data_IF_320122484999
#
_entry.id   IF_320122484999
#
_cell.length_a   1.000
_cell.length_b   1.000
_cell.length_c   1.000
_cell.angle_alpha   90.00
_cell.angle_beta   90.00
_cell.angle_gamma   90.00
#
_symmetry.space_group_name_H-M   'P 1'
#
loop_
_entity.id
_entity.type
_entity.pdbx_description
1 polymer ?
#
# COMPACT_ATOMS: atom_id res chain seq x y z
N UNK A 1 -17.95 41.63 0.94
CA UNK A 1 -17.11 42.43 2.06
C UNK A 1 -15.52 42.45 1.59
N UNK A 2 -14.92 43.89 1.49
CA UNK A 2 -14.12 44.01 0.95
C UNK A 2 -12.52 43.06 1.90
N UNK A 3 -11.77 42.56 1.41
CA UNK A 3 -10.39 42.06 2.25
C UNK A 3 -9.07 42.75 3.33
N UNK A 4 -9.45 44.03 2.31
CA UNK A 4 -8.69 45.32 2.97
C UNK A 4 -9.46 45.89 3.79
N UNK A 5 -10.79 45.79 4.51
CA UNK A 5 -11.82 46.51 5.32
C UNK A 5 -11.24 45.91 6.14
N UNK A 6 -10.59 46.17 7.37
CA UNK A 6 -10.30 45.48 8.65
C UNK A 6 -11.71 45.01 9.36
N UNK A 7 -12.53 45.73 9.11
CA UNK A 7 -13.85 44.91 10.07
C UNK A 7 -14.55 43.57 9.44
N UNK A 8 -13.90 43.42 8.19
CA UNK A 8 -14.73 42.08 7.47
C UNK A 8 -14.31 40.38 9.12
N UNK A 9 -13.52 40.59 9.46
CA UNK A 9 -13.31 39.52 10.90
C UNK A 9 -14.10 40.06 11.65
N UNK A 10 -14.42 41.67 12.03
CA UNK A 10 -15.18 41.99 13.23
C UNK A 10 -16.91 41.78 12.55
N UNK A 11 -17.23 41.93 11.11
CA UNK A 11 -18.57 41.48 10.84
C UNK A 11 -18.85 39.52 11.12
N UNK A 12 -18.02 39.16 10.52
CA UNK A 12 -18.41 37.21 10.93
C UNK A 12 -17.94 37.01 12.50
N UNK A 13 -16.99 37.89 13.30
CA UNK A 13 -17.57 37.64 15.04
C UNK A 13 -18.86 37.79 15.27
N UNK A 14 -19.67 39.15 15.12
CA UNK A 14 -20.76 39.25 14.95
C UNK A 14 -21.49 38.69 14.91
N UNK A 15 -21.75 37.99 13.93
CA UNK A 15 -22.70 37.14 13.30
C UNK A 15 -22.20 35.43 14.04
N UNK A 16 -20.86 35.25 14.39
CA UNK A 16 -20.87 34.14 15.53
C UNK A 16 -21.60 34.59 16.68
N UNK A 17 -21.27 35.76 17.53
CA UNK A 17 -21.97 35.91 18.89
C UNK A 17 -23.48 35.77 18.30
N UNK A 18 -24.27 36.49 17.34
CA UNK A 18 -25.08 36.57 17.19
C UNK A 18 -26.01 34.91 17.21
N UNK A 19 -25.03 33.96 16.53
CA UNK A 19 -25.43 33.07 16.46
C UNK A 19 -25.52 31.67 17.82
N UNK A 20 -25.07 32.41 18.65
CA UNK A 20 -23.97 32.19 19.86
C UNK A 20 -25.10 32.71 20.92
N UNK A 21 -26.27 33.27 20.68
CA UNK A 21 -26.91 34.21 21.64
C UNK A 21 -28.85 33.74 21.09
N UNK A 22 -28.74 32.87 20.26
CA UNK A 22 -29.81 31.66 19.45
C UNK A 22 -30.50 32.68 18.48
N UNK A 23 -29.91 33.58 17.45
CA UNK A 23 -30.68 34.37 16.40
C UNK A 23 -29.92 32.95 15.27
N UNK A 24 -30.69 31.96 14.63
CA UNK A 24 -30.48 31.24 13.87
C UNK A 24 -30.08 32.05 12.15
N UNK A 25 -31.07 33.18 12.30
CA UNK A 25 -30.74 34.07 10.93
C UNK A 25 -28.92 34.20 10.53
N UNK A 26 -28.48 34.22 11.48
CA UNK A 26 -27.15 34.74 11.75
C UNK A 26 -26.14 33.61 10.92
N UNK A 27 -26.67 32.47 10.75
CA UNK A 27 -26.69 30.96 10.20
C UNK A 27 -26.53 31.30 8.56
N UNK A 28 -27.87 31.75 8.33
CA UNK A 28 -27.97 31.95 7.32
C UNK A 28 -27.50 32.98 6.84
N UNK A 29 -26.92 34.47 7.09
CA UNK A 29 -25.82 34.97 6.92
C UNK A 29 -24.38 34.99 6.41
N UNK A 30 -24.46 33.69 7.79
CA UNK A 30 -22.83 33.24 6.98
C UNK A 30 -22.93 32.46 5.95
N UNK A 31 -23.69 31.39 5.59
CA UNK A 31 -23.93 30.82 4.58
C UNK A 31 -23.57 31.57 3.28
N UNK A 32 -24.78 32.87 2.87
CA UNK A 32 -24.30 33.71 2.11
C UNK A 32 -22.98 33.92 1.84
N UNK A 33 -22.30 34.67 2.48
CA UNK A 33 -20.82 34.85 2.67
C UNK A 33 -19.83 33.93 2.51
N UNK A 34 -20.17 32.65 2.48
CA UNK A 34 -19.18 30.98 2.43
C UNK A 34 -19.66 30.87 0.68
N UNK A 35 -21.07 31.30 -0.03
CA UNK A 35 -20.98 30.85 -1.05
C UNK A 35 -21.10 31.88 -2.32
N UNK A 36 -20.85 33.27 -1.33
CA UNK A 36 -20.58 34.28 -2.81
C UNK A 36 -19.21 34.28 -3.17
N UNK A 37 -19.06 33.71 -4.71
CA UNK A 37 -17.81 33.60 -5.44
C UNK A 37 -17.51 35.01 -6.09
N UNK A 38 -17.90 35.96 -5.80
CA UNK A 38 -17.77 37.39 -5.80
C UNK A 38 -16.82 38.18 -4.53
N UNK A 39 -16.84 37.27 -3.67
CA UNK A 39 -16.22 37.33 -1.89
C UNK A 39 -15.10 36.64 -1.82
N UNK A 40 -14.17 37.40 -1.50
CA UNK A 40 -12.90 37.29 -0.86
C UNK A 40 -12.57 36.10 -0.36
N UNK A 41 -11.86 35.13 -0.93
CA UNK A 41 -11.41 33.51 -0.44
C UNK A 41 -11.30 33.95 0.96
N UNK A 42 -10.50 34.57 1.57
CA UNK A 42 -10.42 34.71 3.73
C UNK A 42 -11.82 34.97 3.98
N UNK A 43 -12.59 35.58 3.55
CA UNK A 43 -13.62 35.90 4.36
C UNK A 43 -14.51 34.55 4.04
N UNK A 44 -14.80 33.63 2.82
CA UNK A 44 -15.28 32.96 2.78
C UNK A 44 -14.70 31.57 3.56
N UNK A 45 -13.72 31.66 3.82
CA UNK A 45 -12.82 30.75 4.99
C UNK A 45 -13.03 30.77 6.35
N UNK A 46 -13.42 32.26 6.91
CA UNK A 46 -13.49 32.65 8.24
C UNK A 46 -14.85 32.13 8.54
N UNK A 47 -15.44 32.57 7.55
CA UNK A 47 -17.10 31.97 7.25
C UNK A 47 -17.58 31.22 7.48
N UNK A 48 -16.64 30.12 6.75
CA UNK A 48 -17.20 28.34 6.79
C UNK A 48 -16.76 27.56 8.13
N UNK A 49 -15.20 28.42 8.55
CA UNK A 49 -15.06 28.24 9.78
C UNK A 49 -16.10 28.23 11.14
N UNK A 50 -16.74 29.32 10.85
CA UNK A 50 -17.60 29.67 11.89
C UNK A 50 -19.00 28.51 12.09
N UNK A 51 -18.96 28.45 10.39
CA UNK A 51 -20.27 27.36 10.02
C UNK A 51 -19.85 25.74 10.66
N UNK A 52 -18.63 25.66 10.49
CA UNK A 52 -17.85 23.79 10.71
C UNK A 52 -18.46 23.95 12.33
N UNK A 53 -17.89 25.04 13.12
CA UNK A 53 -17.91 25.10 15.04
C UNK A 53 -19.19 24.98 15.48
N UNK A 54 -20.55 25.30 14.42
CA UNK A 54 -21.65 25.22 14.88
C UNK A 54 -22.26 23.85 15.13
N UNK A 55 -21.47 22.71 13.86
CA UNK A 55 -22.12 21.09 13.69
C UNK A 55 -23.69 21.31 13.23
N UNK A 56 -23.91 22.77 12.68
CA UNK A 56 -25.22 22.68 12.26
C UNK A 56 -25.81 21.84 11.06
N UNK A 57 -26.69 21.40 10.79
CA UNK A 57 -27.22 20.67 9.60
C UNK A 57 -27.20 21.61 8.39
N UNK A 58 -27.50 22.80 8.16
CA UNK A 58 -27.69 23.89 7.08
C UNK A 58 -26.30 24.18 7.01
N UNK A 59 -25.37 24.28 8.17
CA UNK A 59 -23.47 24.34 7.86
C UNK A 59 -23.07 23.65 7.25
N UNK A 60 -23.14 22.07 7.73
CA UNK A 60 -23.08 20.87 6.61
C UNK A 60 -23.18 20.82 5.04
N UNK A 61 -24.28 21.28 5.11
CA UNK A 61 -25.56 21.22 3.97
C UNK A 61 -24.80 22.25 2.94
N UNK A 62 -24.15 23.50 3.50
CA UNK A 62 -23.27 24.70 2.47
C UNK A 62 -22.18 23.93 2.54
N UNK A 63 -21.00 23.33 3.10
CA UNK A 63 -19.89 23.11 3.40
C UNK A 63 -19.89 22.09 2.02
N UNK A 64 -20.83 21.03 2.33
CA UNK A 64 -20.93 19.77 1.78
C UNK A 64 -20.98 20.19 -0.30
N UNK A 65 -21.75 20.95 -0.09
CA UNK A 65 -22.17 21.55 -1.48
C UNK A 65 -20.98 22.19 -2.11
N UNK A 66 -20.39 23.04 -1.04
CA UNK A 66 -19.06 23.67 -1.96
C UNK A 66 -18.19 22.63 -2.40
N UNK A 67 -17.52 21.50 -1.36
CA UNK A 67 -16.66 20.74 -1.77
C UNK A 67 -17.28 19.74 -2.55
N UNK A 68 -18.34 19.45 -2.87
CA UNK A 68 -18.71 18.82 -4.07
C UNK A 68 -19.26 19.82 -5.71
N UNK A 69 -19.52 20.76 -5.41
CA UNK A 69 -19.46 21.80 -6.52
C UNK A 69 -18.01 22.22 -7.49
N UNK A 70 -17.56 22.85 -6.30
CA UNK A 70 -16.12 23.53 -6.29
C UNK A 70 -15.55 23.37 -7.86
N UNK A 71 -15.29 24.29 -8.68
CA UNK A 71 -14.19 24.26 -9.98
C UNK A 71 -12.67 24.38 -9.16
N UNK A 72 -11.74 23.68 -9.58
CA UNK A 72 -10.60 23.37 -9.59
C UNK A 72 -9.56 24.37 -9.48
N UNK A 73 -9.96 25.89 -9.69
CA UNK A 73 -9.54 27.00 -9.75
C UNK A 73 -8.95 27.80 -8.72
N UNK A 74 -9.60 27.60 -7.62
CA UNK A 74 -9.50 27.69 -6.15
C UNK A 74 -9.59 26.22 -5.06
N UNK A 75 -7.60 25.81 -5.13
CA UNK A 75 -7.67 25.15 -4.79
C UNK A 75 -7.63 25.12 -3.39
N UNK A 76 -7.28 26.61 -2.84
CA UNK A 76 -6.96 27.14 -1.65
C UNK A 76 -8.55 26.95 -0.91
N UNK A 77 -9.60 27.38 -1.14
CA UNK A 77 -10.51 27.33 -0.87
C UNK A 77 -11.11 26.24 -0.51
N UNK A 78 -10.91 25.31 -1.54
CA UNK A 78 -11.54 23.73 -1.71
C UNK A 78 -10.86 23.17 -0.32
N UNK A 79 -9.54 22.83 -0.53
CA UNK A 79 -8.69 22.51 1.01
C UNK A 79 -9.50 23.33 2.38
N UNK A 80 -9.41 24.31 2.29
CA UNK A 80 -9.89 24.98 3.76
C UNK A 80 -11.30 24.17 4.07
N UNK A 81 -12.31 24.00 2.64
CA UNK A 81 -13.77 23.26 2.86
C UNK A 81 -13.62 22.08 3.50
N UNK A 82 -12.78 21.63 2.67
CA UNK A 82 -12.38 19.86 2.79
C UNK A 82 -12.29 19.82 4.70
N UNK A 83 -11.04 20.79 4.97
CA UNK A 83 -10.86 20.50 6.29
C UNK A 83 -12.02 21.18 7.21
N UNK A 84 -12.83 21.74 6.38
CA UNK A 84 -14.03 22.08 7.72
C UNK A 84 -15.11 20.62 7.76
N UNK A 85 -15.57 20.07 6.66
CA UNK A 85 -16.11 18.70 6.48
C UNK A 85 -15.55 17.92 7.52
N UNK A 86 -14.17 18.13 7.66
CA UNK A 86 -13.10 17.01 8.83
C UNK A 86 -14.06 17.13 10.33
N UNK A 87 -14.73 18.43 10.53
CA UNK A 87 -15.18 18.38 11.69
C UNK A 87 -15.72 18.09 12.06
N UNK A 88 -17.04 17.51 10.95
CA UNK A 88 -18.22 16.93 11.21
C UNK A 88 -17.80 15.44 11.62
N UNK A 89 -17.56 14.80 12.52
CA UNK A 89 -16.51 13.28 12.95
C UNK A 89 -18.46 12.56 12.77
N UNK A 90 -18.25 11.22 11.74
CA UNK A 90 -19.06 10.49 12.26
C UNK A 90 -20.56 10.33 10.77
N UNK A 91 -19.97 11.57 10.63
CA UNK A 91 -21.51 12.61 9.51
C UNK A 91 -21.11 11.38 7.95
N UNK A 92 -22.03 10.22 8.30
CA UNK A 92 -22.06 9.70 6.73
C UNK A 92 -22.23 10.96 5.31
N UNK A 93 -22.73 12.36 5.51
CA UNK A 93 -22.80 13.29 4.19
C UNK A 93 -21.39 13.62 4.26
N UNK A 94 -20.72 14.10 5.32
CA UNK A 94 -19.42 14.79 4.84
C UNK A 94 -18.63 13.68 4.83
N UNK A 95 -18.29 12.73 4.85
CA UNK A 95 -17.40 11.47 4.55
C UNK A 95 -18.32 11.51 2.64
N UNK A 96 -19.41 11.55 2.26
CA UNK A 96 -20.05 11.33 0.84
C UNK A 96 -19.62 12.33 -0.07
N UNK A 97 -19.79 13.68 0.10
CA UNK A 97 -19.42 14.70 -0.17
C UNK A 97 -17.80 14.86 -0.50
N UNK A 98 -16.56 14.35 0.55
CA UNK A 98 -15.22 14.14 0.15
C UNK A 98 -15.18 13.39 -0.62
N UNK A 99 -15.90 11.94 -0.60
CA UNK A 99 -15.90 10.68 -2.09
C UNK A 99 -15.99 11.52 -3.58
N UNK A 100 -17.06 11.82 -3.38
CA UNK A 100 -17.82 12.64 -4.59
C UNK A 100 -16.75 13.72 -5.13
N UNK A 101 -16.03 14.64 -4.01
CA UNK A 101 -15.18 15.62 -4.64
C UNK A 101 -13.64 14.83 -5.16
N UNK A 102 -13.45 13.80 -4.76
CA UNK A 102 -12.27 13.27 -5.14
C UNK A 102 -12.79 12.32 -6.67
N UNK A 103 -13.89 11.67 -6.90
CA UNK A 103 -14.40 11.71 -8.27
C UNK A 103 -14.50 12.40 -9.19
N UNK A 104 -14.53 13.91 -8.78
CA UNK A 104 -15.03 15.04 -9.89
C UNK A 104 -14.05 15.42 -10.38
N UNK A 105 -12.52 15.67 -8.78
CA UNK A 105 -11.28 16.13 -9.82
C UNK A 105 -10.69 15.23 -10.27
N UNK A 106 -10.88 13.51 -10.20
CA UNK A 106 -10.23 12.71 -11.10
C UNK A 106 -10.58 12.42 -12.36
N UNK A 107 -11.98 12.64 -12.47
CA UNK A 107 -12.60 12.86 -13.87
C UNK A 107 -12.35 13.90 -14.19
N UNK A 108 -12.03 15.12 -13.78
CA UNK A 108 -11.54 16.21 -14.74
C UNK A 108 -10.28 16.57 -14.97
N UNK A 109 -9.23 15.69 -14.07
CA UNK A 109 -7.52 15.30 -13.96
C UNK A 109 -7.90 15.05 -15.31
N UNK A 110 -8.05 13.32 -15.12
CA UNK A 110 -7.85 12.66 -16.60
C UNK A 110 -8.40 13.10 -17.94
N UNK A 111 -9.61 13.83 -17.71
CA UNK A 111 -9.93 14.75 -19.29
C UNK A 111 -9.22 15.34 -19.84
N UNK A 112 -8.47 16.50 -18.93
CA UNK A 112 -6.96 17.49 -19.17
C UNK A 112 -5.80 16.28 -19.22
N UNK A 113 -5.68 15.60 -18.93
CA UNK A 113 -4.29 14.50 -19.42
C UNK A 113 -4.80 13.90 -20.40
N UNK A 114 -5.65 13.94 -20.73
CA UNK A 114 -6.11 13.02 -22.27
C UNK A 114 -5.84 13.92 -23.59
N UNK A 115 -6.57 15.80 -23.19
CA UNK A 115 -6.06 16.71 -23.59
C UNK A 115 -4.66 16.95 -24.04
N UNK A 116 -3.91 17.19 -23.23
CA UNK A 116 -2.55 17.55 -22.98
C UNK A 116 -1.91 16.31 -23.95
N UNK A 117 -2.16 15.30 -23.59
CA UNK A 117 -1.40 13.81 -24.68
C UNK A 117 -1.76 14.06 -26.01
N UNK A 118 -2.80 14.31 -26.30
CA UNK A 118 -3.67 14.56 -27.59
C UNK A 118 -3.25 15.61 -28.77
N UNK A 119 -2.61 16.73 -27.62
CA UNK A 119 -2.35 17.65 -28.24
C UNK A 119 -0.70 17.65 -28.53
N UNK A 120 -0.29 16.82 -27.42
CA UNK A 120 1.14 16.41 -27.29
C UNK A 120 1.99 16.25 -28.92
N UNK A 121 1.22 14.96 -29.34
CA UNK A 121 1.52 14.59 -30.43
C UNK A 121 1.64 15.84 -31.51
N UNK A 122 1.08 16.59 -31.61
CA UNK A 122 0.75 17.94 -32.52
C UNK A 122 2.36 18.81 -32.49
N UNK A 123 2.80 18.65 -31.46
CA UNK A 123 3.86 19.70 -30.69
C UNK A 123 5.09 18.62 -31.42
N UNK A 124 5.78 18.78 -33.32
CA UNK A 124 6.58 17.61 -33.53
C UNK A 124 7.70 17.94 -32.58
N UNK A 125 8.34 17.17 -31.88
CA UNK A 125 9.46 17.19 -31.33
C UNK A 125 10.49 16.10 -31.22
N UNK A 126 11.78 15.96 -31.13
CA UNK A 126 12.77 14.88 -31.43
C UNK A 126 12.83 13.91 -30.45
N UNK A 127 12.25 14.33 -29.33
CA UNK A 127 12.31 13.46 -28.07
C UNK A 127 10.86 13.24 -27.20
N UNK A 128 9.86 12.79 -28.08
CA UNK A 128 8.52 13.32 -27.95
C UNK A 128 8.19 11.73 -27.01
N UNK A 129 8.88 10.79 -27.12
CA UNK A 129 8.96 9.59 -26.22
C UNK A 129 9.73 9.62 -25.01
N UNK A 130 11.04 10.68 -25.16
CA UNK A 130 10.82 10.77 -23.22
C UNK A 130 9.95 11.53 -22.42
N UNK A 131 9.54 12.64 -23.56
CA UNK A 131 7.54 13.07 -23.01
C UNK A 131 6.77 12.88 -22.20
N UNK A 132 6.66 11.22 -23.23
CA UNK A 132 5.40 10.44 -22.69
C UNK A 132 5.82 9.46 -22.04
N UNK A 133 7.41 8.85 -21.44
CA UNK A 133 7.85 8.20 -20.53
C UNK A 133 7.94 8.86 -19.49
N UNK A 134 8.21 10.27 -18.96
CA UNK A 134 8.03 10.57 -17.97
C UNK A 134 6.86 10.84 -17.68
N UNK A 135 5.89 11.40 -18.29
CA UNK A 135 4.24 11.42 -18.31
C UNK A 135 3.71 9.94 -17.59
N UNK A 136 4.11 8.69 -18.26
CA UNK A 136 3.71 7.43 -17.80
C UNK A 136 4.76 7.57 -16.52
N UNK A 137 5.73 7.58 -16.23
CA UNK A 137 6.37 7.30 -14.70
C UNK A 137 5.51 8.40 -13.90
N UNK A 138 5.42 9.52 -13.93
CA UNK A 138 4.68 10.63 -13.16
C UNK A 138 2.90 9.75 -12.69
N UNK A 139 2.34 9.43 -13.84
CA UNK A 139 0.97 8.75 -13.36
C UNK A 139 1.47 7.45 -12.60
N UNK A 140 1.71 7.04 -13.23
CA UNK A 140 2.24 5.77 -12.25
C UNK A 140 2.40 5.72 -10.48
N UNK A 141 3.81 6.59 -10.26
CA UNK A 141 3.85 7.28 -9.10
C UNK A 141 2.64 7.97 -8.36
N UNK A 142 1.60 8.53 -9.12
CA UNK A 142 0.48 8.75 -8.16
C UNK A 142 -0.52 8.31 -7.97
N UNK A 143 -0.56 7.01 -8.75
CA UNK A 143 -1.50 6.00 -8.44
C UNK A 143 -0.75 5.05 -7.26
N UNK A 144 0.33 4.67 -7.63
CA UNK A 144 1.03 4.10 -6.40
C UNK A 144 0.84 4.89 -5.20
N UNK A 145 1.28 6.34 -4.97
CA UNK A 145 1.02 6.80 -4.25
C UNK A 145 -0.70 7.11 -3.16
N UNK A 146 -1.18 7.07 -4.03
CA UNK A 146 -2.73 7.17 -3.92
C UNK A 146 -3.43 5.85 -3.20
N UNK A 147 -2.69 4.57 -3.78
CA UNK A 147 -3.14 3.53 -3.24
C UNK A 147 -2.16 2.82 -1.60
N UNK A 148 -0.95 3.42 -1.93
CA UNK A 148 -0.37 3.40 -0.31
C UNK A 148 -0.96 3.89 0.23
N UNK A 149 -1.21 4.96 0.44
CA UNK A 149 -2.68 6.11 1.19
C UNK A 149 -3.75 5.22 1.41
N UNK A 150 -4.62 4.66 0.52
CA UNK A 150 -5.43 4.05 0.63
C UNK A 150 -5.28 2.49 1.88
N UNK A 151 -4.37 2.22 1.16
CA UNK A 151 -4.35 0.64 2.34
C UNK A 151 -3.52 1.30 3.93
N UNK A 152 -3.24 2.27 3.86
CA UNK A 152 -2.41 2.78 5.11
C UNK A 152 -4.01 3.43 6.06
N UNK A 153 -4.95 3.83 5.38
CA UNK A 153 -6.07 4.46 5.65
C UNK A 153 -6.88 3.28 6.31
N UNK A 154 -7.48 2.05 5.15
CA UNK A 154 -7.74 0.91 5.82
C UNK A 154 -7.56 0.31 6.62
N UNK A 155 -6.14 0.28 7.01
CA UNK A 155 -5.37 -0.71 8.00
C UNK A 155 -5.23 0.09 9.35
N UNK A 156 -5.73 1.83 9.13
CA UNK A 156 -5.89 2.46 10.92
C UNK A 156 -7.12 2.34 10.85
N UNK A 157 -8.26 1.63 10.16
CA UNK A 157 -9.55 1.45 10.81
C UNK A 157 -9.76 0.35 11.56
N UNK A 158 -9.81 0.18 12.71
CA UNK A 158 -10.28 -0.85 14.02
C UNK A 158 -11.16 -2.08 13.71
N UNK A 159 -11.82 -1.36 11.67
CA UNK A 159 -12.36 -2.58 12.05
C UNK A 159 -12.17 -3.82 11.15
N UNK A 160 -12.81 -5.16 11.02
CA UNK A 160 -12.19 -6.37 10.70
C UNK A 160 -13.05 -6.34 9.02
N UNK A 161 -13.99 -5.41 8.68
CA UNK A 161 -14.80 -5.47 7.36
C UNK A 161 -13.06 -5.01 6.57
N UNK A 162 -12.26 -4.35 7.00
CA UNK A 162 -11.02 -4.06 5.94
C UNK A 162 -10.14 -5.30 5.44
N UNK A 163 -10.54 -6.40 6.20
CA UNK A 163 -9.61 -7.46 6.04
C UNK A 163 -9.80 -8.54 4.91
N UNK A 164 -11.00 -8.18 4.08
CA UNK A 164 -11.05 -8.86 2.85
C UNK A 164 -10.70 -8.34 1.69
N UNK A 165 -10.58 -6.52 1.96
CA UNK A 165 -9.95 -5.57 1.03
C UNK A 165 -8.65 -5.62 1.27
N UNK A 166 -7.99 -4.98 1.77
CA UNK A 166 -6.31 -5.43 2.27
C UNK A 166 -5.88 -7.08 1.77
N UNK A 167 -6.79 -8.03 1.75
CA UNK A 167 -6.24 -9.27 1.04
C UNK A 167 -6.58 -9.84 0.14
N UNK A 168 -7.90 -8.37 -0.91
CA UNK A 168 -7.75 -8.47 -2.29
C UNK A 168 -6.25 -7.73 -2.58
N UNK A 169 -6.11 -6.99 -2.22
CA UNK A 169 -4.70 -6.31 -2.28
C UNK A 169 -3.37 -6.64 -2.00
N UNK A 170 -3.77 -7.68 -0.86
CA UNK A 170 -2.24 -8.04 -0.93
C UNK A 170 -2.03 -9.35 -2.12
N UNK A 171 -3.40 -9.76 -2.69
CA UNK A 171 -2.88 -10.67 -3.99
C UNK A 171 -3.01 -9.90 -4.91
N UNK A 172 -3.57 -9.38 -5.12
CA UNK A 172 -3.40 -8.35 -6.89
C UNK A 172 -2.28 -7.83 -7.26
N UNK A 173 -2.32 -9.45 -8.40
CA UNK A 173 -0.33 -8.83 -9.35
C UNK A 173 -0.25 -7.32 -10.12
N UNK A 174 -1.43 -6.57 -10.31
CA UNK A 174 -0.90 -5.61 -10.80
C UNK A 174 -0.96 -4.05 -9.41
N UNK A 175 -0.86 -4.68 -8.40
CA UNK A 175 -0.78 -3.60 -7.57
C UNK A 175 0.77 -3.68 -6.92
N UNK A 176 1.53 -2.55 -6.94
CA UNK A 176 2.75 -2.58 -6.90
C UNK A 176 3.05 -3.26 -5.61
N UNK A 177 4.70 -3.83 -5.34
CA UNK A 177 4.55 -4.80 -4.33
C UNK A 177 4.88 -4.00 -2.98
N UNK A 178 5.32 -2.97 -3.17
CA UNK A 178 5.28 -2.11 -1.42
C UNK A 178 3.73 -1.62 -1.32
N UNK A 179 3.01 -1.41 -1.63
CA UNK A 179 1.28 -1.54 -1.12
C UNK A 179 0.93 -3.19 -0.82
N UNK A 180 1.55 -4.11 -1.53
CA UNK A 180 1.08 -5.57 -1.13
C UNK A 180 1.80 -6.21 0.12
N UNK A 181 2.96 -5.26 -0.06
CA UNK A 181 3.66 -5.56 1.47
C UNK A 181 3.18 -4.87 2.77
N UNK A 182 2.34 -3.63 2.66
CA UNK A 182 2.06 -2.92 3.33
C UNK A 182 0.56 -3.44 4.06
N UNK A 183 0.24 -4.01 2.81
CA UNK A 183 -1.42 -4.71 2.96
C UNK A 183 -1.24 -5.92 4.08
N UNK A 184 -0.47 -6.50 3.80
CA UNK A 184 0.20 -7.39 4.43
C UNK A 184 1.15 -7.17 5.95
N UNK A 185 1.74 -6.40 6.25
CA UNK A 185 2.17 -5.92 7.25
C UNK A 185 0.74 -5.82 8.53
N UNK A 186 0.10 -4.94 7.87
CA UNK A 186 -1.43 -4.68 8.14
C UNK A 186 -1.81 -5.29 8.73
N UNK A 187 -2.38 -6.49 7.90
CA UNK A 187 -2.71 -8.04 7.99
C UNK A 187 -2.22 -8.69 9.28
N UNK A 188 -1.33 -8.80 9.35
CA UNK A 188 -0.47 -9.81 10.42
C UNK A 188 -0.58 -8.65 11.65
N UNK A 189 -0.96 -7.29 11.78
CA UNK A 189 -1.37 -7.28 13.23
C UNK A 189 -2.74 -6.76 13.65
N UNK A 190 -3.71 -7.28 13.04
CA UNK A 190 -4.96 -7.01 12.78
C UNK A 190 -6.12 -8.62 13.72
N UNK A 191 -5.74 -9.87 13.35
CA UNK A 191 -6.18 -10.96 13.46
C UNK A 191 -5.10 -12.19 13.31
N UNK A 192 -4.85 -12.82 13.71
CA UNK A 192 -3.83 -13.82 13.14
C UNK A 192 -4.32 -15.16 12.59
N UNK A 193 -5.63 -15.61 12.47
CA UNK A 193 -6.66 -16.67 12.08
C UNK A 193 -6.78 -16.42 10.66
N UNK A 194 -7.25 -15.79 10.83
CA UNK A 194 -8.21 -15.35 9.39
C UNK A 194 -7.23 -14.96 8.10
N UNK A 195 -6.13 -13.95 8.94
CA UNK A 195 -4.57 -13.78 7.75
C UNK A 195 -3.67 -14.79 7.74
N UNK A 196 -3.50 -15.56 8.40
CA UNK A 196 -2.67 -17.32 8.02
C UNK A 196 -3.18 -17.64 6.52
N UNK A 197 -4.23 -18.05 5.97
CA UNK A 197 -5.02 -18.52 5.11
C UNK A 197 -4.47 -17.64 4.10
N UNK A 198 -4.53 -16.64 4.02
CA UNK A 198 -4.19 -15.91 3.03
C UNK A 198 -3.13 -15.42 2.88
N UNK A 199 -2.16 -15.51 3.67
CA UNK A 199 -0.73 -15.86 3.78
C UNK A 199 0.31 -17.19 2.73
N UNK A 200 -0.83 -18.40 3.37
CA UNK A 200 -0.18 -19.71 2.52
C UNK A 200 -0.68 -19.36 1.16
N UNK A 201 -1.46 -18.83 0.80
CA UNK A 201 -2.19 -18.81 -1.13
C UNK A 201 -1.40 -17.86 -1.55
N UNK A 202 -0.77 -16.73 -0.77
CA UNK A 202 0.27 -15.90 -1.42
C UNK A 202 1.57 -16.37 -1.46
N UNK A 203 1.63 -17.55 -0.68
CA UNK A 203 3.51 -18.25 -0.81
C UNK A 203 3.21 -19.17 -1.58
N UNK A 204 2.24 -20.00 -1.84
CA UNK A 204 1.99 -20.81 -2.91
C UNK A 204 2.03 -20.88 -3.88
N UNK A 205 1.90 -19.57 -4.64
CA UNK A 205 1.33 -19.13 -6.00
C UNK A 205 2.67 -18.26 -6.71
N UNK A 206 3.30 -19.51 -7.42
CA UNK A 206 4.61 -19.20 -8.34
C UNK A 206 4.36 -18.06 -9.33
N UNK A 207 3.35 -17.87 -9.98
CA UNK A 207 2.37 -17.36 -11.48
C UNK A 207 2.79 -16.00 -10.46
N UNK A 208 2.61 -15.02 -9.20
CA UNK A 208 2.62 -13.74 -9.15
C UNK A 208 4.04 -13.39 -9.60
N UNK A 209 4.93 -13.95 -10.20
CA UNK A 209 6.12 -13.02 -10.37
C UNK A 209 6.59 -13.71 -12.14
N UNK A 210 5.65 -14.42 -12.86
CA UNK A 210 6.09 -15.05 -14.24
C UNK A 210 5.83 -13.85 -15.17
N UNK A 211 4.43 -13.10 -14.99
CA UNK A 211 4.36 -12.20 -16.07
C UNK A 211 5.44 -11.07 -16.16
N UNK A 212 5.96 -10.57 -15.51
CA UNK A 212 7.15 -9.17 -15.64
C UNK A 212 8.35 -10.13 -16.23
N UNK A 213 8.83 -11.33 -15.72
CA UNK A 213 9.61 -12.35 -15.87
C UNK A 213 9.28 -12.70 -18.36
N UNK A 214 8.44 -13.15 -18.33
CA UNK A 214 7.38 -13.18 -19.94
C UNK A 214 7.39 -12.00 -20.82
N UNK A 215 7.21 -10.99 -19.82
CA UNK A 215 7.19 -9.41 -20.59
C UNK A 215 8.38 -9.01 -20.73
N UNK A 216 9.41 -8.90 -20.07
CA UNK A 216 10.65 -8.88 -19.94
C UNK A 216 11.71 -9.59 -21.07
N UNK A 217 11.37 -10.57 -21.21
CA UNK A 217 12.13 -12.19 -22.17
C UNK A 217 11.16 -11.59 -23.67
N UNK A 218 9.64 -11.28 -23.40
CA UNK A 218 9.61 -10.82 -24.93
C UNK A 218 9.70 -9.57 -25.26
N UNK A 219 9.94 -8.77 -24.66
CA UNK A 219 10.10 -7.77 -24.71
C UNK A 219 11.51 -7.06 -25.56
N UNK A 220 12.53 -8.08 -24.49
CA UNK A 220 13.80 -7.68 -25.05
C UNK A 220 14.58 -8.32 -26.36
N UNK A 221 13.36 -9.33 -26.62
CA UNK A 221 13.42 -9.97 -27.92
C UNK A 221 12.97 -9.08 -29.72
N UNK A 222 13.85 -7.82 -29.23
CA UNK A 222 13.76 -7.25 -30.77
C UNK A 222 14.46 -5.91 -30.75
N UNK A 223 14.53 -5.26 -29.32
CA UNK A 223 15.11 -4.11 -28.46
C UNK A 223 16.37 -3.75 -29.59
N UNK A 224 17.07 -2.59 -30.11
CA UNK A 224 17.93 -1.70 -30.61
C UNK A 224 18.94 -0.98 -29.92
N UNK A 225 17.96 -0.67 -28.94
CA UNK A 225 18.29 0.75 -28.36
C UNK A 225 18.66 -0.06 -26.74
N UNK A 226 20.29 0.87 -26.72
CA UNK A 226 21.15 -0.04 -25.04
C UNK A 226 20.52 0.77 -24.01
N UNK A 227 19.29 2.31 -23.71
CA UNK A 227 19.08 3.03 -22.62
C UNK A 227 17.56 1.88 -22.34
N UNK A 228 17.16 1.51 -23.61
CA UNK A 228 15.75 0.97 -23.37
C UNK A 228 15.95 -0.63 -22.23
N UNK A 229 16.90 -1.30 -22.89
CA UNK A 229 17.42 -2.82 -22.71
C UNK A 229 17.88 -2.67 -20.99
N UNK A 230 18.53 -1.14 -20.62
CA UNK A 230 19.11 -1.19 -19.39
C UNK A 230 17.74 -0.85 -18.00
N UNK A 231 17.01 -0.04 -19.10
CA UNK A 231 15.86 0.69 -18.09
C UNK A 231 14.65 -0.96 -17.65
N UNK A 232 14.92 -1.91 -18.91
CA UNK A 232 14.18 -2.94 -18.41
C UNK A 232 14.58 -4.09 -17.78
N UNK A 233 16.05 -3.87 -17.19
CA UNK A 233 16.66 -4.76 -16.73
C UNK A 233 16.87 -4.45 -14.84
N UNK A 234 17.20 -3.02 -15.28
CA UNK A 234 16.68 -2.44 -13.73
C UNK A 234 15.44 -2.75 -13.48
N UNK A 235 13.62 -2.80 -14.35
CA UNK A 235 12.86 -2.74 -13.93
C UNK A 235 12.62 -4.53 -13.39
N UNK A 236 13.23 -5.84 -14.26
CA UNK A 236 13.49 -6.99 -14.01
C UNK A 236 14.04 -7.06 -12.45
N UNK A 237 15.31 -6.75 -12.20
CA UNK A 237 15.88 -6.73 -11.10
C UNK A 237 15.61 -5.80 -9.61
N UNK A 238 14.57 -4.96 -9.75
CA UNK A 238 13.73 -4.33 -8.91
C UNK A 238 12.72 -5.33 -8.50
N UNK A 239 12.02 -5.59 -9.05
CA UNK A 239 10.60 -6.79 -9.28
C UNK A 239 11.05 -8.02 -8.70
N UNK A 240 12.16 -8.84 -8.86
CA UNK A 240 12.81 -9.61 -8.23
C UNK A 240 13.27 -9.25 -6.36
N UNK A 241 13.90 -8.25 -6.17
CA UNK A 241 14.31 -7.31 -5.09
C UNK A 241 13.18 -7.33 -4.34
N UNK A 242 12.28 -6.55 -4.91
CA UNK A 242 10.64 -6.17 -4.64
C UNK A 242 9.91 -7.33 -4.00
N UNK A 243 9.88 -8.90 -4.33
CA UNK A 243 9.04 -10.14 -4.09
C UNK A 243 9.54 -10.32 -2.95
N UNK A 244 11.16 -10.61 -3.07
CA UNK A 244 11.77 -11.71 -2.03
C UNK A 244 12.32 -10.58 -0.71
N UNK A 245 11.37 -8.97 -0.93
CA UNK A 245 11.08 -8.12 0.70
C UNK A 245 9.67 -8.88 1.03
N UNK A 246 9.06 -8.57 0.00
CA UNK A 246 7.46 -8.91 0.35
C UNK A 246 7.72 -10.08 1.02
N UNK A 247 8.16 -11.77 0.63
CA UNK A 247 8.21 -12.57 0.93
C UNK A 247 8.95 -12.33 2.25
N UNK A 248 10.06 -12.05 2.55
CA UNK A 248 10.67 -11.95 3.90
C UNK A 248 10.20 -10.99 4.64
N UNK A 249 9.06 -10.24 3.81
CA UNK A 249 8.17 -9.51 5.49
C UNK A 249 6.84 -10.59 5.83
N UNK A 250 6.39 -11.48 5.08
CA UNK A 250 5.44 -12.66 5.30
C UNK A 250 6.13 -13.56 5.81
N UNK A 251 6.95 -14.10 5.90
CA UNK A 251 7.95 -14.70 6.71
C UNK A 251 7.85 -14.38 8.02
N UNK A 252 8.37 -12.96 8.08
CA UNK A 252 8.49 -12.17 9.65
C UNK A 252 7.13 -12.27 10.60
N UNK A 253 6.51 -11.95 9.55
CA UNK A 253 4.58 -12.28 9.88
C UNK A 253 4.26 -13.39 10.79
N UNK A 254 4.59 -14.63 9.81
CA UNK A 254 3.79 -15.89 10.10
C UNK A 254 4.95 -16.90 11.25
N UNK A 255 5.73 -16.38 11.59
CA UNK A 255 6.59 -17.49 13.30
C UNK A 255 5.27 -17.15 14.26
N UNK A 256 4.40 -15.80 14.64
CA UNK A 256 3.38 -15.99 15.43
C UNK A 256 2.25 -17.28 15.07
N UNK A 257 2.00 -17.33 13.60
CA UNK A 257 0.98 -18.44 13.08
C UNK A 257 1.00 -19.60 13.56
N UNK A 258 -0.07 -20.35 13.97
CA UNK A 258 0.38 -21.82 14.37
C UNK A 258 -0.97 -22.30 13.39
N UNK A 259 -1.09 -22.25 11.85
CA UNK A 259 -1.92 -22.41 10.91
C UNK A 259 -1.53 -23.90 10.38
N UNK A 260 -1.87 -24.87 9.48
CA UNK A 260 -1.49 -25.79 9.10
C UNK A 260 -0.92 -25.62 7.77
N UNK A 261 -2.04 -24.74 6.94
CA UNK A 261 -1.77 -24.13 5.48
C UNK A 261 -0.29 -23.44 5.52
N UNK A 262 -0.36 -22.40 6.41
CA UNK A 262 0.92 -22.14 6.73
C UNK A 262 2.20 -22.56 6.79
N UNK A 263 2.20 -23.40 7.48
CA UNK A 263 2.94 -24.32 7.90
C UNK A 263 3.62 -25.10 6.24
N UNK A 264 2.53 -25.90 5.88
CA UNK A 264 2.54 -26.44 4.78
C UNK A 264 3.58 -25.63 3.23
N UNK A 265 3.21 -23.85 3.30
CA UNK A 265 3.63 -23.37 2.69
C UNK A 265 5.10 -22.82 2.82
N UNK A 266 5.78 -22.63 4.18
CA UNK A 266 6.88 -22.68 4.71
C UNK A 266 7.55 -24.01 4.71
N UNK A 267 7.46 -25.65 4.39
CA UNK A 267 7.89 -26.26 4.05
C UNK A 267 8.46 -26.63 3.14
N UNK A 268 7.47 -26.45 1.84
CA UNK A 268 7.64 -25.97 0.65
C UNK A 268 9.00 -24.98 0.33
N UNK A 269 8.67 -23.61 0.45
CA UNK A 269 9.91 -22.57 0.41
C UNK A 269 11.40 -23.18 1.16
N UNK A 270 11.50 -23.96 2.44
CA UNK A 270 12.97 -24.15 2.59
C UNK A 270 13.23 -24.96 2.06
N UNK A 271 12.29 -25.74 1.72
CA UNK A 271 13.42 -27.31 0.38
C UNK A 271 12.88 -26.73 -1.36
N UNK A 272 12.74 -25.87 -1.42
CA UNK A 272 12.29 -25.28 -2.77
C UNK A 272 14.19 -24.72 -3.41
N UNK A 273 14.56 -24.92 -4.23
CA UNK A 273 16.17 -24.61 -4.41
C UNK A 273 15.84 -23.36 -5.57
N UNK A 274 14.43 -23.00 -5.72
CA UNK A 274 13.94 -22.06 -6.57
C UNK A 274 14.08 -20.35 -5.99
N UNK A 275 14.13 -20.50 -4.70
CA UNK A 275 14.06 -19.12 -3.75
C UNK A 275 15.51 -18.83 -3.33
N UNK A 276 16.13 -17.79 -2.73
CA UNK A 276 17.37 -17.12 -2.52
C UNK A 276 17.82 -17.96 -1.15
N UNK A 277 18.52 -17.84 -0.99
CA UNK A 277 19.65 -18.60 0.43
C UNK A 277 18.73 -18.11 1.65
N UNK A 278 18.97 -16.62 1.82
CA UNK A 278 18.24 -16.08 2.72
C UNK A 278 16.85 -16.25 3.11
N UNK A 279 16.43 -16.63 2.04
CA UNK A 279 14.82 -16.93 2.35
C UNK A 279 14.55 -18.12 3.04
N UNK A 280 15.15 -19.21 2.42
CA UNK A 280 15.01 -20.35 2.37
C UNK A 280 16.04 -20.61 4.22
N UNK A 281 16.54 -20.13 4.35
CA UNK A 281 17.16 -19.93 6.58
C UNK A 281 16.41 -19.13 6.96
N UNK A 282 15.47 -18.39 6.78
CA UNK A 282 14.47 -17.48 7.23
C UNK A 282 12.86 -18.09 7.40
N UNK A 283 12.81 -19.04 6.33
CA UNK A 283 11.53 -20.28 6.38
C UNK A 283 12.27 -21.47 6.89
N UNK A 284 13.17 -21.90 7.51
CA UNK A 284 13.73 -23.25 8.37
C UNK A 284 14.02 -22.77 9.94
N UNK A 285 13.91 -21.21 9.82
CA UNK A 285 14.00 -20.70 11.57
C UNK A 285 12.86 -20.61 11.63
N UNK A 286 11.74 -20.35 10.64
CA UNK A 286 10.61 -20.45 11.16
C UNK A 286 9.41 -21.39 11.50
N UNK A 287 10.31 -22.76 11.02
CA UNK A 287 9.37 -23.89 10.87
C UNK A 287 10.08 -24.24 12.80
N UNK A 288 10.97 -23.61 13.33
CA UNK A 288 10.98 -23.95 14.96
C UNK A 288 10.38 -23.32 15.63
N UNK A 289 9.47 -22.45 15.38
CA UNK A 289 8.40 -21.34 15.91
C UNK A 289 7.30 -22.25 16.51
N UNK A 290 6.72 -23.21 15.61
CA UNK A 290 5.52 -23.57 15.17
C UNK A 290 5.95 -25.13 16.49
N UNK A 291 6.87 -25.47 16.88
CA UNK A 291 7.03 -26.24 18.02
C UNK A 291 6.36 -27.87 17.28
N UNK A 292 6.83 -28.13 16.05
CA UNK A 292 6.10 -28.85 15.42
C UNK A 292 7.32 -30.36 15.30
N UNK A 293 7.14 -31.32 16.09
CA UNK A 293 7.93 -32.22 15.34
C UNK A 293 7.96 -32.94 14.15
N UNK A 294 6.96 -32.82 13.30
CA UNK A 294 6.22 -33.46 11.91
C UNK A 294 7.38 -32.83 11.19
N UNK A 295 8.00 -31.63 11.42
CA UNK A 295 8.41 -30.86 10.06
C UNK A 295 10.11 -31.29 10.09
N UNK A 296 10.40 -32.00 11.13
CA UNK A 296 12.18 -32.26 11.25
C UNK A 296 12.39 -32.99 10.00
N UNK A 297 11.73 -34.27 9.50
CA UNK A 297 11.80 -35.07 8.75
C UNK A 297 11.80 -34.64 7.32
N UNK A 298 10.85 -33.57 7.41
CA UNK A 298 10.35 -33.27 5.78
C UNK A 298 11.57 -32.06 5.56
N UNK A 299 12.15 -31.22 6.50
CA UNK A 299 13.27 -30.28 6.48
C UNK A 299 14.90 -31.07 6.41
N UNK A 300 14.80 -31.85 6.79
CA UNK A 300 16.26 -32.69 7.53
C UNK A 300 17.18 -33.11 5.84
N UNK A 301 15.89 -34.23 4.56
CA UNK A 301 16.64 -33.97 3.33
C UNK A 301 17.39 -32.98 2.61
N UNK A 302 17.29 -31.90 2.95
CA UNK A 302 17.43 -30.25 2.38
C UNK A 302 19.15 -30.47 2.70
N UNK A 303 19.73 -31.16 3.80
CA UNK A 303 20.96 -31.59 4.01
C UNK A 303 21.59 -32.44 2.86
N UNK A 304 21.10 -33.51 2.24
CA UNK A 304 21.61 -34.41 1.66
C UNK A 304 22.34 -34.02 0.37
N UNK A 305 22.31 -32.64 -0.17
CA UNK A 305 22.71 -31.77 -1.49
C UNK A 305 24.22 -31.14 -0.57
N UNK A 306 25.21 -31.38 -1.38
CA UNK A 306 26.76 -30.65 -0.70
C UNK A 306 26.66 -29.15 -0.70
N UNK A 307 25.22 -28.34 -1.61
CA UNK A 307 25.25 -26.72 -2.30
C UNK A 307 24.51 -26.57 -0.51
N UNK A 308 24.08 -27.25 0.30
CA UNK A 308 22.90 -26.62 0.90
C UNK A 308 23.40 -26.64 2.37
N UNK A 309 24.83 -27.61 2.64
CA UNK A 309 25.42 -26.95 3.94
C UNK A 309 25.12 -25.89 4.51
N UNK A 310 24.97 -24.58 3.83
CA UNK A 310 24.87 -23.59 4.50
C UNK A 310 23.39 -23.36 5.08
N UNK A 311 22.59 -24.47 4.74
CA UNK A 311 21.65 -24.30 5.95
C UNK A 311 21.62 -25.12 7.39
N UNK A 312 22.97 -25.66 7.75
CA UNK A 312 22.72 -26.37 8.36
C UNK A 312 23.05 -26.17 10.33
N UNK A 313 23.14 -25.01 10.20
CA UNK A 313 22.88 -23.92 11.36
C UNK A 313 21.25 -23.61 12.17
N UNK A 314 20.86 -23.39 10.71
CA UNK A 314 19.15 -22.65 10.87
C UNK A 314 18.57 -24.34 11.22
N UNK A 315 19.02 -25.85 10.50
CA UNK A 315 17.81 -26.61 10.74
C UNK A 315 18.84 -26.93 12.08
N UNK A 316 19.59 -27.23 13.12
CA UNK A 316 20.11 -27.27 14.30
C UNK A 316 19.40 -26.42 15.14
N UNK A 317 19.16 -25.33 14.95
CA UNK A 317 18.66 -24.18 16.21
C UNK A 317 17.21 -24.35 15.66
N UNK A 318 16.63 -24.45 14.45
CA UNK A 318 14.83 -25.36 14.24
C UNK A 318 14.63 -26.23 15.03
N UNK A 319 15.97 -27.68 15.12
CA UNK A 319 15.03 -28.50 15.94
C UNK A 319 15.14 -28.21 17.91
N UNK A 320 16.41 -27.34 18.02
CA UNK A 320 16.68 -26.71 19.26
C UNK A 320 15.69 -26.48 19.90
N UNK A 321 14.76 -25.26 18.92
CA UNK A 321 13.48 -24.87 19.20
C UNK A 321 12.49 -25.82 19.28
N UNK A 322 12.27 -26.47 18.69
CA UNK A 322 11.22 -28.09 18.57
C UNK A 322 11.09 -28.31 20.01
N UNK A 323 12.81 -28.74 20.28
CA UNK A 323 13.25 -29.52 21.95
C UNK A 323 13.16 -30.83 21.42
N UNK A 324 14.16 -31.48 20.23
CA UNK A 324 14.37 -32.59 19.90
C UNK A 324 15.65 -32.68 19.63
N UNK A 325 16.52 -32.01 19.78
CA UNK A 325 17.78 -32.00 20.05
C UNK A 325 18.18 -33.63 19.76
N UNK A 326 17.96 -34.18 21.36
CA UNK A 326 18.55 -35.20 21.93
C UNK A 326 18.16 -36.41 20.88
N UNK A 327 17.35 -36.33 20.33
CA UNK A 327 16.97 -37.39 19.15
C UNK A 327 17.54 -37.02 17.65
N UNK A 328 17.26 -35.67 17.21
CA UNK A 328 17.80 -35.32 16.23
C UNK A 328 19.26 -35.15 15.80
N UNK A 329 20.21 -34.82 16.43
CA UNK A 329 21.60 -33.77 16.42
C UNK A 329 22.54 -34.58 15.83
N UNK A 330 22.24 -35.82 16.20
CA UNK A 330 23.09 -36.62 16.14
C UNK A 330 22.98 -37.11 14.33
N UNK A 331 21.61 -37.26 13.76
CA UNK A 331 21.73 -37.56 12.28
C UNK A 331 21.66 -35.98 11.42
N UNK A 332 21.43 -34.99 11.70
CA UNK A 332 21.85 -33.65 11.31
C UNK A 332 23.44 -33.64 11.08
N UNK A 333 24.46 -34.14 12.29
CA UNK A 333 25.35 -34.36 12.34
C UNK A 333 26.30 -34.80 11.06
N UNK A 334 25.67 -36.28 11.10
CA UNK A 334 25.65 -37.23 9.96
C UNK A 334 25.16 -36.85 8.46
N UNK A 335 24.48 -36.56 8.50
CA UNK A 335 23.80 -36.11 7.03
C UNK A 335 24.99 -34.47 6.44
N UNK A 336 25.11 -34.00 7.14
CA UNK A 336 25.99 -32.71 7.41
C UNK A 336 27.16 -33.05 6.94
N UNK A 337 27.78 -34.19 7.41
CA UNK A 337 29.04 -34.69 7.45
C UNK A 337 29.51 -35.51 6.05
N UNK A 338 28.46 -36.11 5.30
CA UNK A 338 28.37 -36.63 4.47
C UNK A 338 28.60 -35.23 3.01
N UNK A 339 27.49 -34.69 3.20
CA UNK A 339 27.82 -33.22 2.45
C UNK A 339 29.04 -32.64 2.53
N UNK A 340 29.38 -32.66 3.75
CA UNK A 340 30.87 -32.04 3.38
C UNK A 340 32.15 -32.98 3.30
N UNK A 341 32.01 -34.16 3.23
CA UNK A 341 32.97 -35.02 2.15
C UNK A 341 32.74 -35.74 0.96
N UNK A 342 31.64 -35.08 0.51
CA UNK A 342 31.42 -35.39 -1.23
C UNK A 342 32.38 -33.88 -1.72
N UNK A 343 32.36 -33.19 -0.57
CA UNK A 343 32.78 -31.68 -0.87
C UNK A 343 34.71 -31.91 -1.45
N UNK A 344 35.30 -32.54 -0.41
CA UNK A 344 36.61 -32.93 -0.51
C UNK A 344 37.16 -34.20 -1.43
N UNK A 345 36.63 -34.82 -2.47
CA UNK A 345 36.65 -36.21 -3.16
C UNK A 345 36.66 -35.62 -4.12
N UNK A 346 36.07 -34.23 -4.65
CA UNK A 346 35.82 -33.67 -6.06
C UNK A 346 36.27 -32.09 -6.47
N UNK A 347 37.22 -31.71 -5.60
CA UNK A 347 37.76 -31.07 -5.64
C UNK A 347 39.60 -31.62 -5.22
#
# INVERSE_FOLDING_TARGET
MDPDDPNFLNNIQKLRSAYQDGKVQALDELIQVYNDDNQHPKARIEAGRVLADTQHPMALNAIANMVETTSAVDFSFLKASIEMLALFRENPKASMAMVKAMHILEERTNDLHVNLVENLHKVRTKDQILVLLDLYEVAKANMSRTENLMTQTLGALGNDQVIPVLTTIAKDPDVRIGIRNKAVEILGKKNPDEVAIAFAELLGDPNTNLEVREFAINTMAGVRQENLVLALLNTYNTGKRQYYSLLNTMLSALGEFDDPEVKKAVIEIARSDDYPTDIRKKAIDNLGTFKDPSVIPKILPVLEKKENYVYYDNILDMIYMIGEEKIWAEQVRRMAYKANFERREHD
#
